data_IF_176891072244
#
_entry.id   IF_176891072244
#
_cell.length_a   1.000
_cell.length_b   1.000
_cell.length_c   1.000
_cell.angle_alpha   90.00
_cell.angle_beta   90.00
_cell.angle_gamma   90.00
#
_symmetry.space_group_name_H-M   'P 1'
#
loop_
_entity.id
_entity.type
_entity.pdbx_description
1 polymer ?
#
# COMPACT_ATOMS: atom_id res chain seq x y z
N UNK A 1 25.32 -9.03 15.08
CA UNK A 1 25.16 -8.24 15.54
C UNK A 1 23.33 -8.07 16.58
N UNK A 2 23.40 -8.62 17.52
CA UNK A 2 21.85 -8.81 17.91
C UNK A 2 21.21 -7.40 18.07
N UNK A 3 20.28 -7.54 17.52
CA UNK A 3 19.19 -6.34 17.26
C UNK A 3 18.26 -6.40 18.50
N UNK A 4 18.06 -5.81 19.47
CA UNK A 4 17.08 -6.28 20.51
C UNK A 4 16.04 -6.03 20.02
N UNK A 5 14.90 -7.16 19.75
CA UNK A 5 13.87 -7.01 20.20
C UNK A 5 13.30 -6.52 21.29
N UNK A 6 12.06 -5.13 21.43
CA UNK A 6 11.49 -4.81 22.92
C UNK A 6 10.13 -4.48 22.65
N UNK A 7 9.25 -3.77 23.64
CA UNK A 7 8.22 -3.39 23.71
C UNK A 7 7.39 -4.64 24.09
N UNK A 8 6.01 -4.83 24.26
CA UNK A 8 5.27 -5.68 25.25
C UNK A 8 4.55 -6.05 24.15
N UNK A 9 4.34 -7.53 25.10
CA UNK A 9 3.39 -8.47 24.31
C UNK A 9 2.67 -9.48 25.57
N UNK A 10 1.16 -9.46 25.70
CA UNK A 10 0.75 -10.21 25.95
C UNK A 10 1.50 -11.76 26.31
N UNK A 11 1.60 -12.35 27.55
CA UNK A 11 1.80 -13.70 27.68
C UNK A 11 1.11 -14.57 26.44
N UNK A 12 0.42 -14.81 26.45
CA UNK A 12 -0.31 -15.86 25.60
C UNK A 12 0.32 -15.58 23.88
N UNK A 13 0.52 -14.53 23.63
CA UNK A 13 1.66 -14.30 22.27
C UNK A 13 2.78 -14.43 22.18
N UNK A 14 3.65 -15.02 23.28
CA UNK A 14 4.78 -15.55 23.40
C UNK A 14 5.71 -16.08 22.66
N UNK A 15 5.12 -17.14 21.24
CA UNK A 15 5.57 -17.73 20.47
C UNK A 15 5.84 -16.62 19.47
N UNK A 16 4.48 -15.28 19.22
CA UNK A 16 4.91 -14.34 18.36
C UNK A 16 6.13 -13.49 18.44
N UNK A 17 6.78 -13.09 19.53
CA UNK A 17 7.82 -12.49 20.39
C UNK A 17 8.77 -13.47 19.81
N UNK A 18 9.02 -14.50 20.04
CA UNK A 18 10.14 -15.72 19.45
C UNK A 18 10.34 -15.63 18.47
N UNK A 19 9.09 -15.55 17.20
CA UNK A 19 9.49 -15.94 15.59
C UNK A 19 9.61 -14.29 15.38
N UNK A 20 9.54 -13.28 16.49
CA UNK A 20 9.73 -11.81 15.88
C UNK A 20 10.86 -11.79 15.95
N UNK A 21 12.08 -12.36 16.73
CA UNK A 21 13.06 -12.44 17.66
C UNK A 21 13.80 -13.30 16.30
N UNK A 22 13.04 -14.72 15.78
CA UNK A 22 14.13 -15.42 15.00
C UNK A 22 14.27 -14.47 13.53
N UNK A 23 12.80 -13.72 13.37
CA UNK A 23 13.10 -12.86 12.03
C UNK A 23 14.46 -11.96 11.54
N UNK A 24 15.22 -11.61 12.86
CA UNK A 24 16.04 -11.05 13.05
C UNK A 24 17.54 -12.04 13.00
N UNK A 25 17.39 -13.12 13.84
CA UNK A 25 18.66 -14.11 13.76
C UNK A 25 18.26 -15.03 12.47
N UNK A 26 17.08 -15.49 11.91
CA UNK A 26 17.47 -16.70 10.99
C UNK A 26 16.67 -16.13 9.44
N UNK A 27 16.17 -14.65 9.43
CA UNK A 27 15.32 -14.68 8.32
C UNK A 27 15.71 -13.34 7.76
N UNK A 28 16.63 -13.16 8.19
CA UNK A 28 17.73 -11.20 7.55
C UNK A 28 16.93 -10.19 8.06
N UNK A 29 16.01 -9.86 8.31
CA UNK A 29 15.30 -8.45 9.21
C UNK A 29 16.61 -7.90 9.81
N UNK A 30 16.86 -6.68 9.35
CA UNK A 30 17.21 -5.57 10.03
C UNK A 30 16.58 -4.39 10.65
N UNK A 31 15.49 -3.98 10.39
CA UNK A 31 15.14 -3.37 10.85
C UNK A 31 13.48 -3.40 10.78
N UNK A 32 12.63 -3.29 12.03
CA UNK A 32 11.13 -3.56 12.06
C UNK A 32 10.34 -3.37 12.80
N UNK A 33 8.92 -3.39 13.05
CA UNK A 33 7.97 -3.53 13.87
C UNK A 33 6.73 -4.07 13.61
N UNK A 34 5.88 -5.07 14.65
CA UNK A 34 4.64 -5.40 14.29
C UNK A 34 3.91 -5.00 15.27
N UNK A 35 2.59 -4.71 15.41
CA UNK A 35 1.76 -4.44 15.91
C UNK A 35 -0.22 -5.51 15.74
N UNK A 36 -0.19 -5.88 16.92
CA UNK A 36 -1.54 -6.67 17.10
C UNK A 36 -2.66 -6.17 17.60
N UNK A 37 -3.98 -5.63 17.31
CA UNK A 37 -5.09 -5.31 18.32
C UNK A 37 -5.96 -6.14 18.18
N UNK A 38 -6.65 -6.83 19.61
CA UNK A 38 -7.99 -7.56 19.62
C UNK A 38 -8.64 -6.63 20.28
N UNK A 39 -10.21 -6.80 19.25
CA UNK A 39 -11.11 -5.87 20.01
C UNK A 39 -10.83 -4.71 20.56
N UNK A 40 -10.24 -3.74 19.79
CA UNK A 40 -9.31 -2.47 20.15
C UNK A 40 -8.47 -2.30 21.03
N UNK A 41 -7.73 -3.84 21.86
CA UNK A 41 -6.45 -3.58 22.90
C UNK A 41 -5.95 -3.98 22.18
N UNK A 42 -4.44 -3.42 22.18
CA UNK A 42 -3.13 -3.41 21.73
C UNK A 42 -2.89 -4.81 22.51
N UNK A 43 -2.17 -6.07 22.20
CA UNK A 43 -1.77 -7.15 22.65
C UNK A 43 -0.51 -7.59 22.25
N UNK A 44 -0.07 -6.77 20.98
CA UNK A 44 1.54 -6.99 21.24
C UNK A 44 1.82 -5.63 20.26
N UNK A 45 2.54 -5.30 20.81
CA UNK A 45 3.55 -3.51 20.07
C UNK A 45 5.41 -3.91 20.35
N UNK A 46 5.64 -4.86 19.35
CA UNK A 46 7.02 -4.93 19.22
C UNK A 46 8.16 -4.67 17.94
N UNK A 47 8.93 -3.88 18.46
CA UNK A 47 10.18 -3.30 17.69
C UNK A 47 11.58 -3.73 17.48
N UNK A 48 12.81 -3.82 16.61
CA UNK A 48 13.96 -4.02 17.06
C UNK A 48 14.65 -3.83 15.39
N UNK A 49 15.85 -3.95 16.16
CA UNK A 49 16.80 -3.55 14.98
C UNK A 49 17.24 -2.00 14.54
N UNK A 50 17.22 -1.87 13.15
CA UNK A 50 18.28 -0.56 12.79
C UNK A 50 17.47 -0.25 11.91
N UNK A 51 17.35 1.21 11.90
CA UNK A 51 16.73 1.84 10.54
C UNK A 51 17.41 2.28 9.95
N UNK A 52 19.05 1.83 9.87
CA UNK A 52 19.77 2.50 9.07
C UNK A 52 20.36 1.38 8.42
N UNK A 53 21.49 0.84 7.15
CA UNK A 53 22.13 -0.08 6.84
C UNK A 53 23.38 -0.45 7.72
N UNK A 54 24.11 1.06 8.26
CA UNK A 54 25.34 0.97 8.89
C UNK A 54 24.64 0.29 10.28
N UNK A 55 23.90 0.25 11.20
CA UNK A 55 23.30 -0.28 12.26
C UNK A 55 24.03 0.68 13.59
N UNK A 56 23.40 2.43 12.72
CA UNK A 56 23.71 3.03 13.56
C UNK A 56 22.78 3.82 14.24
N UNK A 57 21.53 3.67 13.62
CA UNK A 57 19.98 4.39 14.12
C UNK A 57 19.17 3.43 14.54
N UNK A 58 19.15 3.29 16.27
CA UNK A 58 18.28 2.18 16.31
C UNK A 58 16.82 2.40 15.82
N UNK A 59 15.93 1.28 15.63
CA UNK A 59 14.36 1.46 15.74
C UNK A 59 13.56 1.98 16.55
N UNK A 60 12.86 2.55 16.99
CA UNK A 60 12.31 3.29 17.52
C UNK A 60 11.19 2.79 17.74
N UNK A 61 9.86 3.23 18.51
CA UNK A 61 8.93 2.94 18.36
C UNK A 61 7.55 3.55 17.80
N UNK A 62 8.71 4.81 17.03
CA UNK A 62 7.93 5.66 16.53
C UNK A 62 8.83 5.90 15.28
N UNK A 63 9.11 5.10 14.96
CA UNK A 63 9.92 4.96 13.66
C UNK A 63 9.22 5.02 12.33
N UNK A 64 8.96 5.46 11.74
CA UNK A 64 8.55 5.55 10.34
C UNK A 64 9.10 5.35 8.91
N UNK A 65 8.52 4.22 8.30
CA UNK A 65 8.98 3.20 7.60
C UNK A 65 7.92 3.70 6.09
N UNK A 66 8.18 3.70 4.91
CA UNK A 66 7.74 2.86 3.82
C UNK A 66 7.15 1.70 3.63
N UNK A 67 5.72 1.70 3.67
CA UNK A 67 4.69 0.22 4.11
C UNK A 67 4.61 0.03 2.59
N UNK A 68 5.09 0.62 1.61
CA UNK A 68 4.29 0.49 0.16
C UNK A 68 3.31 0.38 -0.20
N UNK A 69 2.68 -0.49 -0.63
CA UNK A 69 1.22 -0.72 -1.37
C UNK A 69 0.01 -0.84 -0.54
N UNK A 70 0.79 -0.97 0.94
CA UNK A 70 -0.62 -0.99 2.46
C UNK A 70 -1.27 0.15 1.89
N UNK A 71 -0.37 1.40 1.64
CA UNK A 71 -1.09 2.90 1.41
C UNK A 71 -2.14 2.63 0.44
N UNK A 72 -1.95 2.21 -0.41
CA UNK A 72 -3.70 1.93 -1.12
C UNK A 72 -5.04 1.32 -0.66
N UNK A 73 -4.93 0.60 0.31
CA UNK A 73 -6.22 0.08 1.03
C UNK A 73 -6.74 1.61 1.76
N UNK A 74 -5.45 2.51 2.27
CA UNK A 74 -6.11 3.85 2.98
C UNK A 74 -6.35 4.73 1.53
N UNK A 75 -5.69 4.86 0.66
CA UNK A 75 -6.30 6.13 0.01
C UNK A 75 -7.65 5.39 -0.94
N UNK A 76 -8.27 4.07 -0.77
CA UNK A 76 -9.48 3.60 -1.17
C UNK A 76 -10.34 3.93 -0.17
N UNK A 77 -10.09 3.79 0.84
CA UNK A 77 -10.54 4.15 2.24
C UNK A 77 -10.99 5.74 2.30
N UNK A 78 -10.46 6.43 1.92
CA UNK A 78 -10.80 8.15 1.77
C UNK A 78 -11.78 8.03 0.58
N UNK A 79 -11.45 7.61 -0.59
CA UNK A 79 -12.38 7.10 -1.84
C UNK A 79 -14.31 6.93 -1.44
N UNK A 80 -13.70 5.71 -0.69
CA UNK A 80 -15.03 4.94 0.29
C UNK A 80 -16.22 5.94 0.61
N UNK A 81 -15.27 6.46 1.82
CA UNK A 81 -15.60 7.64 2.74
C UNK A 81 -16.81 8.39 2.03
N UNK A 82 -16.03 8.99 0.87
CA UNK A 82 -17.01 9.80 -0.09
C UNK A 82 -18.11 9.28 -0.86
N UNK A 83 -18.35 7.74 -1.06
CA UNK A 83 -19.39 7.02 -1.28
C UNK A 83 -20.04 6.92 -0.47
N UNK A 84 -19.74 6.68 1.14
CA UNK A 84 -20.39 6.49 1.73
C UNK A 84 -21.22 8.15 2.93
N UNK A 85 -20.39 9.17 2.27
CA UNK A 85 -21.26 10.15 2.28
C UNK A 85 -21.78 10.73 1.00
N UNK A 86 -22.73 9.92 0.35
CA UNK A 86 -22.90 10.34 -0.90
C UNK A 86 -22.67 11.33 -1.72
N UNK A 87 -21.05 11.40 -1.87
CA UNK A 87 -20.64 12.78 -2.61
C UNK A 87 -20.37 12.02 -3.96
N UNK A 88 -20.12 10.76 -3.92
CA UNK A 88 -20.22 9.91 -5.63
C UNK A 88 -20.57 8.76 -5.58
N UNK A 89 -21.11 7.92 -6.48
CA UNK A 89 -21.21 6.69 -6.29
C UNK A 89 -20.14 5.84 -6.71
N UNK A 90 -20.14 4.70 -6.37
CA UNK A 90 -19.30 3.59 -6.76
C UNK A 90 -18.99 3.71 -8.40
N UNK A 91 -20.60 3.02 -9.01
CA UNK A 91 -21.01 3.27 -10.43
C UNK A 91 -20.67 4.46 -11.22
N UNK A 92 -20.65 5.79 -10.31
CA UNK A 92 -20.56 7.07 -11.21
C UNK A 92 -19.45 6.95 -12.12
N UNK A 93 -19.40 7.33 -13.26
CA UNK A 93 -18.55 7.69 -14.42
C UNK A 93 -17.41 8.99 -13.63
N UNK A 94 -16.14 8.23 -13.81
CA UNK A 94 -15.04 8.86 -13.15
C UNK A 94 -15.15 10.61 -13.63
N UNK A 95 -15.86 10.57 -15.03
CA UNK A 95 -15.54 11.44 -16.15
C UNK A 95 -16.62 12.81 -15.56
N UNK A 96 -17.60 12.43 -14.12
CA UNK A 96 -18.78 13.59 -13.78
C UNK A 96 -17.77 14.38 -12.61
N UNK A 97 -16.76 13.67 -12.14
CA UNK A 97 -15.96 14.83 -10.90
C UNK A 97 -14.32 15.25 -11.79
N UNK A 98 -14.28 13.82 -13.38
CA UNK A 98 -12.92 14.65 -13.62
C UNK A 98 -12.73 14.86 -15.04
N UNK A 99 -13.36 15.36 -15.58
CA UNK A 99 -14.11 15.40 -16.68
C UNK A 99 -12.73 15.13 -18.04
N UNK A 100 -11.45 15.58 -17.85
CA UNK A 100 -10.36 15.47 -18.27
C UNK A 100 -9.96 13.68 -18.64
N UNK A 101 -10.84 12.78 -17.79
CA UNK A 101 -10.58 11.44 -17.46
C UNK A 101 -11.36 11.00 -18.81
N UNK A 102 -12.12 11.47 -19.14
CA UNK A 102 -12.86 10.77 -20.58
C UNK A 102 -12.04 10.65 -21.83
N UNK A 103 -11.26 11.41 -21.52
CA UNK A 103 -10.18 11.44 -22.99
C UNK A 103 -9.87 9.85 -23.44
N UNK A 104 -9.51 9.44 -25.02
CA UNK A 104 -9.00 8.58 -25.20
C UNK A 104 -9.87 6.68 -24.93
N UNK A 105 -11.25 7.51 -24.49
CA UNK A 105 -12.83 6.33 -24.67
C UNK A 105 -12.34 5.96 -23.33
N UNK A 106 -12.37 6.38 -22.03
CA UNK A 106 -12.29 6.61 -20.80
C UNK A 106 -13.52 7.14 -20.12
N UNK A 107 -14.48 7.56 -21.08
CA UNK A 107 -15.84 7.97 -20.56
C UNK A 107 -17.39 7.20 -19.21
N UNK A 108 -16.85 5.95 -19.49
CA UNK A 108 -17.57 5.00 -19.14
C UNK A 108 -16.88 4.46 -17.71
N UNK A 109 -15.33 4.47 -17.68
CA UNK A 109 -14.72 4.00 -16.60
C UNK A 109 -15.68 4.28 -15.19
N UNK A 110 -15.58 3.60 -14.06
CA UNK A 110 -16.62 4.13 -12.75
C UNK A 110 -15.21 4.07 -11.82
N UNK A 111 -16.02 4.70 -10.72
CA UNK A 111 -15.11 4.54 -9.25
C UNK A 111 -14.92 2.93 -9.08
N UNK A 112 -15.79 2.39 -9.24
CA UNK A 112 -15.64 0.74 -8.71
C UNK A 112 -14.49 -0.05 -9.86
N UNK A 113 -14.42 0.42 -10.85
CA UNK A 113 -13.37 0.15 -12.16
C UNK A 113 -11.94 0.84 -11.32
N UNK A 114 -11.41 1.80 -10.81
CA UNK A 114 -10.36 2.30 -10.50
C UNK A 114 -10.09 1.42 -9.46
N UNK A 115 -10.73 1.30 -8.17
CA UNK A 115 -10.58 0.54 -6.77
C UNK A 115 -10.36 -1.29 -7.21
N UNK A 116 -10.94 -1.23 -8.15
CA UNK A 116 -10.56 -3.02 -8.73
C UNK A 116 -9.83 -3.58 -9.53
N UNK A 117 -9.23 -2.24 -10.08
CA UNK A 117 -7.97 -2.30 -11.05
C UNK A 117 -9.04 -2.74 -12.10
N UNK A 118 -9.77 -2.19 -12.82
CA UNK A 118 -10.32 -2.28 -14.31
C UNK A 118 -10.32 -0.68 -15.01
N UNK A 119 -10.02 -0.06 -14.82
CA UNK A 119 -10.19 1.35 -15.03
C UNK A 119 -9.33 1.33 -16.81
N UNK A 120 -8.57 0.00 -16.77
CA UNK A 120 -7.52 -0.23 -18.12
C UNK A 120 -6.41 0.97 -18.02
N UNK A 121 -6.00 1.68 -16.85
CA UNK A 121 -4.79 2.42 -17.05
C UNK A 121 -3.71 2.26 -15.98
N UNK A 122 -3.16 0.81 -15.90
CA UNK A 122 -2.14 0.39 -14.85
C UNK A 122 -0.90 1.11 -15.58
N UNK A 123 -0.29 1.37 -16.16
CA UNK A 123 1.12 2.27 -16.68
C UNK A 123 0.74 3.26 -18.01
N UNK A 124 1.57 4.60 -17.60
CA UNK A 124 1.56 5.55 -18.08
C UNK A 124 1.77 5.32 -19.24
N UNK A 125 1.58 5.94 -20.50
CA UNK A 125 2.12 5.54 -21.94
C UNK A 125 3.13 7.37 -22.63
N UNK A 126 3.16 8.37 -21.97
CA UNK A 126 3.72 9.41 -22.48
C UNK A 126 4.99 9.47 -21.17
N UNK A 127 6.26 9.49 -22.20
CA UNK A 127 7.52 9.14 -21.25
C UNK A 127 7.74 10.65 -19.85
N UNK A 128 7.53 10.06 -18.89
CA UNK A 128 8.02 11.04 -17.96
C UNK A 128 9.30 10.72 -17.15
N UNK A 129 9.66 12.14 -16.07
CA UNK A 129 10.92 11.83 -15.01
C UNK A 129 10.42 11.91 -14.17
N UNK A 130 11.26 11.81 -13.02
CA UNK A 130 11.51 11.56 -11.75
C UNK A 130 10.90 12.85 -11.40
N UNK A 131 11.50 14.24 -11.91
CA UNK A 131 10.85 15.57 -11.90
C UNK A 131 9.52 15.40 -11.83
N UNK A 132 8.81 15.04 -12.65
CA UNK A 132 7.18 14.59 -13.13
C UNK A 132 6.57 14.54 -11.87
N UNK A 133 7.43 13.18 -11.38
CA UNK A 133 6.51 12.42 -10.04
C UNK A 133 6.60 13.17 -9.10
N UNK A 134 7.42 14.61 -8.96
CA UNK A 134 7.08 15.41 -7.71
C UNK A 134 5.88 16.34 -7.35
N UNK A 135 5.31 16.40 -9.04
CA UNK A 135 4.02 17.19 -9.53
C UNK A 135 2.72 16.37 -9.25
N UNK A 136 1.58 16.66 -8.28
CA UNK A 136 0.84 15.91 -8.18
C UNK A 136 -0.06 16.17 -10.20
N UNK A 137 -0.06 17.16 -10.43
CA UNK A 137 -0.94 17.62 -11.22
C UNK A 137 -0.03 17.11 -12.89
N UNK A 138 0.72 17.04 -12.75
CA UNK A 138 1.75 16.24 -14.05
C UNK A 138 1.24 14.83 -14.12
N UNK A 139 1.41 14.00 -12.75
CA UNK A 139 1.25 12.64 -12.90
C UNK A 139 -0.95 12.39 -13.29
N UNK A 140 -1.48 13.41 -12.38
CA UNK A 140 -2.92 13.29 -12.69
C UNK A 140 -3.38 13.53 -14.51
N UNK A 141 -2.71 14.44 -14.77
CA UNK A 141 -2.84 14.81 -15.91
C UNK A 141 -2.40 13.89 -17.14
N UNK A 142 -1.05 12.92 -16.68
CA UNK A 142 -0.72 11.80 -17.65
C UNK A 142 -1.58 10.74 -17.33
N UNK A 143 -2.11 10.51 -16.42
CA UNK A 143 -3.48 9.57 -15.87
C UNK A 143 -4.37 9.85 -16.95
N UNK A 144 -5.15 10.72 -17.24
CA UNK A 144 -5.77 11.31 -17.87
C UNK A 144 -5.89 11.47 -19.39
N UNK A 145 -4.76 11.22 -19.55
CA UNK A 145 -4.18 11.24 -21.08
C UNK A 145 -3.44 10.03 -21.75
N UNK A 146 -3.64 9.48 -20.55
CA UNK A 146 -3.01 7.55 -21.07
C UNK A 146 -3.83 6.78 -22.08
N UNK A 147 -3.92 6.48 -23.05
CA UNK A 147 -4.85 6.02 -23.72
C UNK A 147 -4.77 4.64 -22.91
N UNK A 148 -6.23 3.95 -22.72
CA UNK A 148 -6.30 2.84 -21.72
C UNK A 148 -5.55 1.34 -22.37
N UNK A 149 -5.03 0.26 -21.81
CA UNK A 149 -4.81 -0.56 -22.59
C UNK A 149 -5.73 -1.49 -22.49
N UNK A 150 -6.75 -1.46 -22.16
CA UNK A 150 -8.14 -2.30 -22.69
C UNK A 150 -9.12 -1.33 -22.03
N UNK A 151 -10.22 -1.75 -22.64
CA UNK A 151 -11.63 -0.89 -22.95
C UNK A 151 -12.21 -1.53 -20.91
N UNK A 152 -12.07 0.12 -20.27
CA UNK A 152 -12.65 -0.13 -18.36
C UNK A 152 -13.67 -1.29 -18.51
N UNK A 153 -13.04 -1.83 -17.77
CA UNK A 153 -14.58 -2.66 -16.54
C UNK A 153 -14.14 -4.27 -17.43
N UNK A 154 -13.17 -4.23 -18.55
CA UNK A 154 -13.12 -5.55 -19.83
C UNK A 154 -12.14 -6.60 -19.05
N UNK A 155 -10.96 -5.89 -18.74
CA UNK A 155 -10.00 -6.69 -18.29
C UNK A 155 -9.64 -5.96 -16.46
N UNK A 156 -8.71 -6.36 -15.92
CA UNK A 156 -7.80 -6.14 -14.99
C UNK A 156 -6.24 -6.60 -15.00
N UNK A 157 -5.44 -5.42 -14.63
CA UNK A 157 -4.25 -5.74 -14.33
C UNK A 157 -4.00 -4.56 -12.93
N UNK A 158 -3.07 -5.43 -12.46
CA UNK A 158 -2.51 -4.43 -10.94
C UNK A 158 -2.12 -3.17 -11.64
N UNK A 159 -2.80 -1.84 -10.81
CA UNK A 159 -2.59 -0.57 -11.25
C UNK A 159 -1.46 0.12 -10.05
N UNK A 160 -0.15 -0.85 -10.18
CA UNK A 160 0.76 -0.54 -9.32
C UNK A 160 1.47 0.48 -8.76
N UNK A 161 1.16 1.67 -9.59
CA UNK A 161 2.19 2.95 -9.08
C UNK A 161 0.56 3.93 -9.69
N UNK A 162 -0.02 3.84 -10.64
CA UNK A 162 -0.82 4.59 -11.47
C UNK A 162 -2.24 4.83 -10.24
N UNK A 163 -2.07 3.34 -9.68
CA UNK A 163 -3.69 3.31 -8.68
C UNK A 163 -3.79 4.90 -7.56
N UNK A 164 -2.84 5.37 -6.68
CA UNK A 164 -2.81 6.37 -6.28
C UNK A 164 -3.33 7.81 -6.96
N UNK A 165 -2.31 7.98 -8.16
CA UNK A 165 -3.15 9.04 -8.98
C UNK A 165 -4.68 8.51 -9.09
N UNK A 166 -4.56 7.89 -9.56
CA UNK A 166 -6.23 7.78 -10.39
C UNK A 166 -6.98 7.99 -9.15
N UNK A 167 -7.32 6.84 -8.13
CA UNK A 167 -8.07 6.93 -7.13
C UNK A 167 -7.60 8.43 -6.30
N UNK A 168 -6.46 8.90 -5.88
CA UNK A 168 -6.59 10.06 -5.19
C UNK A 168 -6.91 11.80 -6.44
N UNK A 169 -6.99 11.42 -7.24
CA UNK A 169 -7.44 12.72 -7.95
C UNK A 169 -8.91 12.71 -8.01
N UNK A 170 -9.36 11.42 -7.96
CA UNK A 170 -10.87 11.85 -7.53
C UNK A 170 -11.00 11.96 -6.00
N UNK A 171 -10.19 11.84 -5.54
CA UNK A 171 -10.87 11.99 -4.07
C UNK A 171 -10.68 13.10 -4.07
N UNK A 172 -9.52 14.43 -4.46
CA UNK A 172 -9.61 15.39 -4.39
C UNK A 172 -10.13 16.14 -4.93
N UNK A 173 -11.13 15.95 -6.20
CA UNK A 173 -11.64 16.62 -6.73
C UNK A 173 -13.22 16.60 -6.12
N UNK A 174 -13.92 15.65 -5.64
CA UNK A 174 -15.02 15.58 -4.68
C UNK A 174 -14.58 16.18 -3.48
N UNK A 175 -13.94 16.36 -2.95
CA UNK A 175 -13.41 16.52 -1.29
C UNK A 175 -13.45 18.09 -1.47
N UNK A 176 -11.94 18.57 -2.73
CA UNK A 176 -11.60 19.64 -2.46
C UNK A 176 -10.11 19.87 -1.91
N UNK A 177 -9.53 19.23 -1.18
CA UNK A 177 -8.33 18.21 -0.64
C UNK A 177 -7.56 17.50 -1.32
N UNK A 178 -6.53 17.31 -0.41
CA UNK A 178 -4.97 16.53 -0.80
C UNK A 178 -5.46 15.17 -0.50
N UNK A 179 -5.09 14.25 -0.84
CA UNK A 179 -4.99 12.72 -0.04
C UNK A 179 -4.14 12.69 1.24
N UNK A 180 -2.84 13.56 0.88
CA UNK A 180 -2.32 13.86 2.04
C UNK A 180 -3.35 14.29 3.53
N UNK A 181 -3.85 15.42 3.60
CA UNK A 181 -4.33 16.05 4.41
C UNK A 181 -5.61 15.45 4.81
N UNK A 182 -6.38 14.95 3.96
CA UNK A 182 -7.33 13.79 4.30
C UNK A 182 -7.07 12.34 5.03
N UNK A 183 -5.81 12.08 4.72
CA UNK A 183 -5.42 10.97 5.21
C UNK A 183 -4.79 11.26 6.80
N UNK A 184 -3.99 13.04 6.62
CA UNK A 184 -3.78 13.02 7.98
C UNK A 184 -5.27 13.22 8.60
N UNK A 185 -5.92 14.02 8.66
CA UNK A 185 -7.45 14.21 9.50
C UNK A 185 -7.87 12.50 9.88
N UNK A 186 -8.11 11.97 8.94
CA UNK A 186 -7.94 10.44 9.48
C UNK A 186 -7.50 9.51 10.03
N UNK A 187 -5.97 9.78 9.76
CA UNK A 187 -5.17 8.83 10.95
C UNK A 187 -5.15 9.78 12.70
N UNK A 188 -5.48 10.91 12.61
CA UNK A 188 -5.78 11.78 13.56
C UNK A 188 -6.92 11.27 14.30
N UNK A 189 -8.20 11.04 13.93
CA UNK A 189 -9.31 10.51 14.50
C UNK A 189 -9.21 9.21 15.23
N UNK A 190 -8.06 8.71 14.37
CA UNK A 190 -7.69 7.02 15.36
C UNK A 190 -7.03 6.79 15.88
N UNK A 191 -6.27 7.94 16.15
CA UNK A 191 -4.36 7.87 16.70
C UNK A 191 -3.42 7.00 15.70
N UNK A 192 -3.69 6.71 14.58
CA UNK A 192 -2.86 6.41 13.96
C UNK A 192 -1.40 7.22 13.33
N UNK A 193 -0.60 6.56 13.29
CA UNK A 193 1.00 7.44 13.07
C UNK A 193 1.14 6.83 11.49
N UNK A 194 0.27 7.48 10.36
CA UNK A 194 0.19 7.12 8.85
C UNK A 194 0.31 8.58 8.18
N UNK A 195 0.86 8.65 6.99
CA UNK A 195 1.24 9.62 6.01
C UNK A 195 1.63 9.40 4.55
N UNK A 196 0.68 9.92 3.76
CA UNK A 196 1.12 9.89 2.45
C UNK A 196 1.58 11.44 1.76
N UNK A 197 3.13 11.56 1.66
CA UNK A 197 4.47 12.46 2.17
C UNK A 197 4.21 12.97 3.69
N UNK A 198 5.82 12.74 4.02
CA UNK A 198 5.77 12.98 5.39
C UNK A 198 6.17 13.84 5.46
N UNK A 199 5.01 14.85 6.68
CA UNK A 199 5.65 16.15 7.25
C UNK A 199 7.41 16.16 7.35
N UNK A 200 8.27 17.50 6.84
CA UNK A 200 9.31 17.85 6.76
C UNK A 200 9.77 17.37 8.40
N UNK A 201 9.34 18.50 9.32
CA UNK A 201 9.55 18.11 10.63
C UNK A 201 9.60 16.49 11.25
N UNK A 202 9.14 15.22 10.66
CA UNK A 202 9.18 13.70 10.65
C UNK A 202 9.68 12.95 10.14
N UNK A 203 10.49 13.40 9.14
CA UNK A 203 11.61 12.53 8.16
C UNK A 203 12.15 12.36 8.69
N UNK A 204 12.74 12.77 9.70
CA UNK A 204 14.03 12.15 10.94
C UNK A 204 13.58 11.02 11.67
N UNK A 205 12.34 10.74 11.64
CA UNK A 205 11.71 9.69 12.20
C UNK A 205 12.04 8.21 10.66
N UNK A 206 12.23 8.74 10.06
CA UNK A 206 12.05 7.44 8.87
C UNK A 206 13.29 6.77 8.88
N UNK A 207 12.89 5.57 8.21
CA UNK A 207 13.82 4.47 8.66
C UNK A 207 14.26 4.16 6.94
N UNK A 208 16.11 4.09 6.58
CA UNK A 208 16.00 4.07 5.01
C UNK A 208 15.19 2.63 4.86
N UNK A 209 14.99 2.05 3.62
CA UNK A 209 15.09 1.33 3.13
C UNK A 209 15.72 0.66 2.40
N UNK A 210 15.60 -0.77 2.66
CA UNK A 210 17.23 -1.41 2.37
C UNK A 210 16.72 -2.47 1.23
N UNK A 211 17.28 -2.81 -0.09
CA UNK A 211 17.26 -3.52 -0.72
C UNK A 211 18.33 -4.52 -0.51
N UNK A 212 18.16 -5.40 -0.75
CA UNK A 212 19.08 -6.73 -0.74
C UNK A 212 20.19 -6.56 -1.66
N UNK A 213 20.76 -6.25 -2.91
CA UNK A 213 21.72 -5.49 -3.03
C UNK A 213 21.56 -3.67 -3.02
N UNK A 214 23.01 -3.03 -3.18
CA UNK A 214 23.60 -2.29 -3.18
C UNK A 214 23.23 -1.33 -4.60
N UNK A 215 23.21 -1.58 -5.32
CA UNK A 215 22.62 -1.77 -6.76
C UNK A 215 21.60 -1.39 -6.99
N UNK A 216 20.57 -1.59 -6.17
CA UNK A 216 18.97 -1.74 -6.36
C UNK A 216 18.72 -0.48 -5.41
N UNK A 217 19.44 0.27 -5.02
CA UNK A 217 19.46 1.35 -3.95
C UNK A 217 19.73 2.72 -5.35
N UNK A 218 21.06 2.12 -6.12
CA UNK A 218 21.26 3.12 -7.18
C UNK A 218 20.11 3.33 -8.14
N UNK A 219 20.13 4.75 -8.55
CA UNK A 219 18.96 4.97 -9.65
C UNK A 219 18.92 3.80 -10.46
N UNK A 220 18.02 2.75 -10.87
CA UNK A 220 17.84 2.25 -11.52
C UNK A 220 17.68 2.63 -12.99
N UNK A 221 18.94 3.04 -13.52
CA UNK A 221 18.54 3.59 -15.02
C UNK A 221 16.98 3.27 -14.99
N UNK A 222 16.49 3.95 -15.72
CA UNK A 222 14.90 3.57 -16.44
C UNK A 222 15.86 2.67 -17.70
N UNK A 223 14.91 2.06 -18.28
CA UNK A 223 15.35 1.11 -19.27
C UNK A 223 15.35 2.27 -20.15
N UNK A 224 16.75 1.91 -20.71
CA UNK A 224 16.87 2.84 -21.93
C UNK A 224 15.75 2.98 -23.17
N UNK A 225 15.41 4.39 -23.69
CA UNK A 225 14.33 3.74 -24.65
C UNK A 225 14.69 2.82 -25.70
N UNK A 226 15.77 2.09 -25.91
CA UNK A 226 16.25 1.35 -26.33
C UNK A 226 16.08 -0.18 -26.64
N UNK A 227 16.01 -0.02 -24.90
CA UNK A 227 15.35 -1.50 -24.27
C UNK A 227 13.91 -1.41 -24.12
N UNK A 228 13.10 -0.28 -23.96
CA UNK A 228 11.75 -0.75 -24.63
C UNK A 228 10.87 -0.69 -26.13
N UNK A 229 12.27 -0.43 -26.80
CA UNK A 229 12.50 -0.02 -28.36
C UNK A 229 11.44 -1.93 -28.91
N UNK A 230 11.76 -2.72 -28.19
CA UNK A 230 11.45 -4.15 -28.44
C UNK A 230 9.99 -4.46 -27.69
N UNK A 231 9.94 -4.17 -26.73
CA UNK A 231 8.51 -4.44 -25.73
C UNK A 231 7.11 -3.86 -26.57
N UNK A 232 6.38 -5.01 -26.29
CA UNK A 232 4.65 -4.56 -27.36
C UNK A 232 3.79 -5.67 -25.73
N UNK A 233 2.18 -5.00 -25.98
CA UNK A 233 1.46 -6.00 -25.41
C UNK A 233 2.13 -5.96 -23.64
N UNK A 234 1.35 -7.03 -23.09
CA UNK A 234 1.92 -6.88 -21.62
C UNK A 234 2.90 -6.61 -21.57
N UNK A 235 4.38 -7.19 -21.85
CA UNK A 235 5.38 -6.56 -21.35
C UNK A 235 5.84 -5.03 -21.47
N UNK A 236 5.34 -4.42 -22.45
CA UNK A 236 5.38 -3.45 -22.45
C UNK A 236 4.91 -2.29 -20.82
N UNK A 237 3.59 -2.65 -20.75
CA UNK A 237 2.57 -2.41 -19.77
C UNK A 237 3.40 -2.67 -18.36
N UNK A 238 3.90 -3.85 -18.51
CA UNK A 238 4.26 -3.88 -17.03
C UNK A 238 6.09 -3.09 -16.53
N UNK A 239 6.43 -3.14 -18.09
CA UNK A 239 7.79 -2.56 -17.99
C UNK A 239 7.25 -0.95 -17.48
N UNK A 240 6.56 -0.05 -18.33
CA UNK A 240 5.88 1.04 -17.97
C UNK A 240 5.40 1.36 -16.73
N UNK A 241 4.17 0.15 -15.77
CA UNK A 241 4.20 -0.04 -14.66
C UNK A 241 4.71 0.46 -13.58
N UNK A 242 6.09 -0.08 -13.64
CA UNK A 242 7.20 0.03 -12.70
C UNK A 242 8.02 1.45 -13.19
N UNK A 243 8.55 1.65 -13.97
CA UNK A 243 9.91 2.49 -14.55
C UNK A 243 9.34 4.01 -15.49
N UNK A 244 7.69 4.42 -15.56
CA UNK A 244 7.27 5.57 -16.12
C UNK A 244 6.50 6.18 -14.85
N UNK A 245 7.09 7.08 -14.14
CA UNK A 245 8.70 7.50 -14.84
C UNK A 245 9.45 6.42 -13.52
N UNK A 246 10.62 6.59 -14.23
CA UNK A 246 11.59 5.48 -13.36
C UNK A 246 11.69 5.46 -12.02
N UNK A 247 11.63 6.11 -11.13
CA UNK A 247 11.06 6.28 -9.94
C UNK A 247 9.88 5.31 -8.97
N UNK A 248 9.07 5.50 -10.14
CA UNK A 248 7.70 5.36 -9.51
C UNK A 248 7.47 4.23 -8.69
N UNK A 249 8.38 3.02 -8.79
CA UNK A 249 8.62 2.19 -7.78
C UNK A 249 9.07 2.29 -7.07
N UNK A 250 9.51 3.67 -6.29
CA UNK A 250 10.67 4.06 -5.74
C UNK A 250 11.96 3.66 -5.84
N UNK A 251 12.55 3.14 -7.03
CA UNK A 251 14.09 1.94 -7.43
C UNK A 251 14.83 3.89 -7.31
N UNK A 252 16.04 3.68 -6.59
CA UNK A 252 17.01 5.23 -6.89
C UNK A 252 16.65 6.48 -5.96
N UNK A 253 15.09 6.23 -5.63
CA UNK A 253 14.77 7.62 -5.03
C UNK A 253 14.06 7.51 -3.47
N UNK A 254 13.93 6.28 -2.88
CA UNK A 254 13.55 5.80 -1.71
C UNK A 254 13.86 6.69 -0.84
N UNK A 255 14.41 6.98 -0.75
CA UNK A 255 15.77 7.01 0.52
C UNK A 255 15.58 8.46 0.56
N UNK A 256 15.31 9.95 -0.66
CA UNK A 256 15.66 10.76 -0.53
C UNK A 256 14.35 11.90 0.05
N UNK A 257 14.61 12.92 0.42
CA UNK A 257 13.72 14.21 1.35
C UNK A 257 12.56 13.96 -0.15
N UNK A 258 12.98 13.72 -1.11
CA UNK A 258 11.80 14.44 -2.14
C UNK A 258 10.58 13.02 -1.92
N UNK A 259 11.31 11.55 -2.23
CA UNK A 259 10.33 10.95 -2.07
C UNK A 259 9.51 10.83 -1.06
N UNK A 260 10.01 10.90 0.22
CA UNK A 260 9.43 11.19 1.48
C UNK A 260 8.33 12.24 1.40
N UNK A 261 8.85 12.84 1.02
CA UNK A 261 7.64 14.78 1.14
C UNK A 261 6.74 14.54 0.12
N UNK A 262 6.49 13.59 -1.33
CA UNK A 262 5.88 13.22 -2.02
C UNK A 262 4.47 12.91 -2.39
N UNK A 263 3.77 13.23 -2.74
CA UNK A 263 2.19 12.59 -2.63
C UNK A 263 2.06 11.71 -3.43
N UNK A 264 2.34 10.52 -3.67
CA UNK A 264 2.32 8.90 -4.33
C UNK A 264 1.93 8.36 -3.82
N UNK A 265 0.29 7.91 -3.27
CA UNK A 265 -0.08 7.08 -2.46
C UNK A 265 -0.11 5.55 -3.01
N UNK A 266 0.29 5.48 -3.99
CA UNK A 266 0.29 3.88 -3.97
C UNK A 266 1.54 3.33 -3.68
N UNK A 267 2.47 3.96 -3.44
CA UNK A 267 3.42 3.24 -3.53
C UNK A 267 4.71 4.15 -2.11
N UNK A 268 4.42 5.41 -1.83
CA UNK A 268 5.64 6.13 -0.91
C UNK A 268 4.15 6.41 1.00
N UNK A 269 3.58 5.68 1.02
CA UNK A 269 2.90 5.79 2.32
C UNK A 269 3.65 5.51 3.51
N UNK A 270 4.23 6.13 3.92
CA UNK A 270 4.97 5.87 5.31
C UNK A 270 3.97 5.38 6.52
N UNK A 271 4.79 4.77 8.01
CA UNK A 271 3.65 4.87 8.79
C UNK A 271 4.63 3.88 9.86
N UNK A 272 4.09 3.97 11.06
CA UNK A 272 4.85 2.43 12.37
C UNK A 272 3.44 1.60 12.19
N UNK A 273 3.98 0.40 12.82
CA UNK A 273 3.16 -1.00 13.22
C UNK A 273 2.13 -0.75 13.62
N UNK A 274 2.11 -0.09 14.58
CA UNK A 274 0.86 1.03 16.00
C UNK A 274 -0.38 1.59 14.84
N UNK A 275 0.09 2.19 13.74
CA UNK A 275 -0.21 3.12 12.81
C UNK A 275 -1.42 2.17 11.97
N UNK A 276 -0.20 1.45 11.31
CA UNK A 276 -1.32 0.40 10.21
C UNK A 276 -2.41 -0.49 10.83
N UNK A 277 -2.03 -1.10 12.18
CA UNK A 277 -2.57 -1.66 13.23
C UNK A 277 -4.38 -0.90 13.39
N UNK A 278 -4.19 0.22 13.95
CA UNK A 278 -5.27 1.24 14.15
C UNK A 278 -5.93 1.55 13.21
N UNK A 279 -5.36 1.86 12.17
CA UNK A 279 -6.16 1.68 10.75
C UNK A 279 -7.13 0.93 10.79
N UNK A 280 -6.82 -0.75 10.52
CA UNK A 280 -7.39 -1.56 10.21
C UNK A 280 -8.14 -2.18 11.32
N UNK A 281 -7.88 -1.37 12.92
CA UNK A 281 -8.82 -1.58 13.71
C UNK A 281 -9.81 -0.58 13.81
N UNK A 282 -10.06 0.18 12.79
CA UNK A 282 -11.27 1.16 12.92
C UNK A 282 -11.71 0.22 11.88
N UNK A 283 -11.61 -0.09 10.81
CA UNK A 283 -12.58 -0.66 10.13
C UNK A 283 -13.42 -1.56 10.68
N UNK A 284 -12.72 -2.18 11.81
CA UNK A 284 -13.89 -3.00 12.81
C UNK A 284 -14.62 -2.88 13.80
N UNK A 285 -14.33 -1.29 13.70
CA UNK A 285 -15.29 -0.69 14.76
C UNK A 285 -16.84 -0.52 13.68
N UNK A 286 -17.34 -1.26 13.95
CA UNK A 286 -19.01 -1.05 13.23
C UNK A 286 -19.59 0.61 13.07
N UNK A 287 -19.49 0.84 11.79
CA UNK A 287 -20.11 2.33 11.23
C UNK A 287 -18.98 3.27 11.82
N UNK A 288 -17.92 3.18 12.13
CA UNK A 288 -16.96 3.95 12.49
C UNK A 288 -15.97 4.96 11.66
N UNK A 289 -15.88 4.02 10.43
CA UNK A 289 -15.32 4.38 9.15
C UNK A 289 -15.82 4.44 8.03
N UNK A 290 -16.51 3.49 7.97
CA UNK A 290 -17.46 3.07 6.92
C UNK A 290 -18.72 2.16 7.26
N UNK A 291 -19.89 2.27 6.51
CA UNK A 291 -21.18 1.75 6.88
C UNK A 291 -20.67 0.34 6.41
N UNK A 292 -21.23 -0.65 7.79
CA UNK A 292 -21.63 -2.02 7.39
C UNK A 292 -21.17 -2.61 6.17
N UNK A 293 -21.99 -2.73 5.22
CA UNK A 293 -22.43 -2.93 4.10
C UNK A 293 -21.59 -2.53 2.98
N UNK A 294 -21.42 -1.08 2.93
CA UNK A 294 -20.22 -0.88 1.99
C UNK A 294 -18.73 -1.64 2.31
N UNK A 295 -18.48 -1.88 3.84
CA UNK A 295 -17.22 -2.52 4.00
C UNK A 295 -17.40 -4.12 3.56
N UNK A 296 -18.11 -4.49 3.64
CA UNK A 296 -18.77 -5.91 3.20
C UNK A 296 -18.67 -5.85 1.67
N UNK A 297 -19.11 -4.99 0.76
CA UNK A 297 -18.85 -4.88 -0.57
C UNK A 297 -17.43 -4.55 -0.57
N UNK A 298 -16.75 -3.62 -0.34
CA UNK A 298 -15.45 -3.34 -0.45
C UNK A 298 -13.98 -4.72 -0.26
N UNK A 299 -14.69 -5.17 0.58
CA UNK A 299 -13.78 -6.41 1.13
C UNK A 299 -14.33 -7.51 0.48
N UNK A 300 -14.77 -7.85 -0.25
CA UNK A 300 -15.29 -8.70 -1.13
C UNK A 300 -15.16 -8.88 -2.71
N UNK A 301 -14.92 -9.95 -3.25
CA UNK A 301 -14.58 -10.14 -4.45
C UNK A 301 -14.81 -8.75 -5.59
N UNK A 302 -14.19 -8.19 -6.27
CA UNK A 302 -14.79 -7.07 -7.00
C UNK A 302 -14.42 -7.93 -8.28
N UNK A 303 -13.13 -7.85 -8.69
CA UNK A 303 -12.42 -8.84 -9.72
C UNK A 303 -11.25 -9.85 -9.54
N UNK A 304 -11.48 -10.83 -10.27
CA UNK A 304 -10.42 -12.13 -9.91
C UNK A 304 -10.18 -12.78 -11.45
N UNK A 305 -9.24 -13.27 -11.53
CA UNK A 305 -8.64 -13.97 -12.79
C UNK A 305 -7.36 -13.37 -12.74
N UNK A 306 -6.16 -13.86 -13.75
CA UNK A 306 -4.90 -13.79 -13.93
C UNK A 306 -4.52 -12.38 -14.30
N UNK A 307 -3.45 -11.28 -13.28
CA UNK A 307 -3.01 -10.54 -13.51
C UNK A 307 -1.26 -10.73 -14.52
N UNK A 308 -2.04 -9.80 -15.49
CA UNK A 308 -0.78 -10.02 -16.26
C UNK A 308 1.18 -9.50 -15.75
N UNK A 309 0.62 -7.92 -14.90
CA UNK A 309 1.81 -7.44 -14.33
C UNK A 309 2.32 -8.44 -12.94
N UNK A 310 1.88 -9.36 -12.06
CA UNK A 310 2.08 -10.18 -11.11
C UNK A 310 1.97 -11.61 -11.62
N UNK A 311 1.65 -11.66 -12.33
CA UNK A 311 2.40 -13.04 -12.87
C UNK A 311 1.80 -13.96 -12.29
N UNK A 312 0.27 -13.63 -11.58
CA UNK A 312 -0.75 -14.49 -10.94
C UNK A 312 -1.86 -14.52 -11.09
N UNK A 313 -2.88 -15.20 -10.38
CA UNK A 313 -4.01 -15.21 -10.65
C UNK A 313 -4.04 -14.19 -8.83
N UNK A 314 -5.22 -13.66 -9.30
CA UNK A 314 -5.04 -12.42 -8.08
C UNK A 314 -6.58 -12.45 -7.65
N UNK A 315 -7.03 -11.95 -6.58
CA UNK A 315 -8.64 -11.42 -6.55
C UNK A 315 -8.11 -9.82 -5.27
N UNK A 316 -9.05 -9.06 -6.41
CA UNK A 316 -9.17 -7.40 -5.60
C UNK A 316 -10.80 -7.18 -5.29
N UNK A 317 -11.10 -6.56 -3.89
CA UNK A 317 -11.91 -5.96 -3.64
C UNK A 317 -11.95 -4.53 -4.00
N UNK A 318 -12.63 -3.38 -3.58
CA UNK A 318 -12.46 -2.06 -3.78
C UNK A 318 -11.75 -1.34 -2.80
N UNK A 319 -10.36 -1.68 -2.92
CA UNK A 319 -9.12 -1.04 -2.74
C UNK A 319 -8.23 -2.43 -1.77
N UNK A 320 -9.66 -3.09 -0.91
CA UNK A 320 -8.78 -4.30 -0.31
C UNK A 320 -8.38 -5.77 -0.89
N UNK A 321 -7.68 -5.97 -0.04
CA UNK A 321 -7.42 -7.70 -1.24
C UNK A 321 -8.18 -8.63 0.13
N UNK A 322 -9.20 -9.23 -0.61
CA UNK A 322 -10.16 -10.41 0.48
C UNK A 322 -8.44 -11.41 0.71
N UNK A 323 -9.14 -12.46 1.70
CA UNK A 323 -7.87 -13.49 1.87
C UNK A 323 -8.15 -14.28 0.87
N UNK A 324 -7.15 -15.14 -0.05
CA UNK A 324 -7.32 -16.53 -0.94
C UNK A 324 -6.25 -17.30 -0.41
N UNK A 325 -6.45 -18.90 -0.56
CA UNK A 325 -5.69 -19.21 -0.05
C UNK A 325 -4.13 -19.55 -0.79
N UNK A 326 -3.56 -18.82 -1.59
CA UNK A 326 -2.58 -18.58 -2.16
C UNK A 326 -1.71 -17.58 -1.48
N UNK A 327 -2.57 -16.19 -1.09
CA UNK A 327 -2.20 -15.30 0.03
C UNK A 327 -2.97 -15.28 1.48
N UNK A 328 -3.11 -15.71 2.85
CA UNK A 328 -4.66 -15.64 3.65
C UNK A 328 -3.80 -14.57 4.17
N UNK A 329 -4.82 -13.76 4.88
CA UNK A 329 -4.54 -12.70 5.49
C UNK A 329 -4.65 -13.74 7.64
N UNK A 330 -4.45 -14.84 7.35
CA UNK A 330 -5.30 -16.14 8.56
C UNK A 330 -5.88 -17.04 7.86
N UNK A 331 -6.73 -17.96 8.59
CA UNK A 331 -7.23 -19.01 8.62
C UNK A 331 -8.75 -18.51 8.07
N UNK A 332 -9.51 -17.20 8.43
CA UNK A 332 -10.59 -17.08 8.84
C UNK A 332 -11.02 -16.23 7.32
N UNK A 333 -12.53 -16.86 6.21
CA UNK A 333 -12.59 -16.26 4.80
C UNK A 333 -12.87 -14.76 5.37
N UNK A 334 -13.55 -14.00 6.26
CA UNK A 334 -13.52 -12.33 5.68
C UNK A 334 -12.44 -11.57 6.12
N UNK A 335 -11.03 -11.99 6.01
CA UNK A 335 -10.06 -11.24 6.80
C UNK A 335 -9.76 -10.41 5.26
N UNK A 336 -9.36 -9.47 5.25
CA UNK A 336 -9.14 -8.53 4.68
C UNK A 336 -8.19 -8.15 4.81
N UNK A 337 -6.98 -7.42 3.58
CA UNK A 337 -5.41 -6.22 4.06
C UNK A 337 -5.59 -6.00 2.62
N UNK A 338 -3.91 -5.97 2.97
CA UNK A 338 -3.18 -5.23 1.94
C UNK A 338 -1.21 -5.60 2.06
N UNK A 339 -0.82 -6.09 1.18
CA UNK A 339 0.76 -6.41 1.25
C UNK A 339 1.12 -5.21 0.64
N UNK A 340 2.24 -4.85 0.99
CA UNK A 340 3.53 -4.17 1.00
C UNK A 340 4.62 -4.74 -0.09
N UNK A 341 5.41 -4.48 -0.93
CA UNK A 341 6.61 -4.52 -1.44
C UNK A 341 7.44 -4.89 0.41
N UNK A 342 8.09 -5.81 -0.68
CA UNK A 342 9.41 -6.28 0.88
C UNK A 342 8.48 -7.33 2.16
N UNK A 343 7.36 -7.34 2.23
CA UNK A 343 6.78 -8.05 3.01
C UNK A 343 5.84 -7.08 4.05
N UNK A 344 5.74 -5.60 3.76
CA UNK A 344 4.89 -5.01 4.96
C UNK A 344 3.40 -5.22 4.57
N UNK A 345 2.95 -5.37 5.63
CA UNK A 345 1.38 -5.98 5.98
C UNK A 345 0.63 -5.41 6.62
N UNK A 346 -0.66 -5.05 6.06
CA UNK A 346 -2.06 -4.61 7.04
C UNK A 346 -3.09 -4.89 6.77
N UNK A 347 -3.64 -5.51 7.39
CA UNK A 347 -4.88 -6.65 7.53
C UNK A 347 -5.96 -6.44 8.92
N UNK A 348 -7.25 -6.67 8.73
CA UNK A 348 -8.33 -6.94 9.33
C UNK A 348 -8.95 -8.40 9.29
N UNK A 349 -9.05 -9.18 10.30
CA UNK A 349 -9.96 -10.28 10.68
C UNK A 349 -10.69 -9.79 11.39
N UNK A 350 -12.33 -9.90 11.05
CA UNK A 350 -13.29 -9.68 11.64
C UNK A 350 -14.27 -10.96 12.62
N UNK A 351 -13.44 -12.05 11.87
CA UNK A 351 -13.91 -13.11 12.46
C UNK A 351 -13.27 -13.40 13.98
N UNK A 352 -12.12 -12.86 14.09
CA UNK A 352 -11.15 -13.36 15.34
C UNK A 352 -11.18 -11.85 15.83
N UNK A 353 -11.63 -10.69 15.39
CA UNK A 353 -11.04 -9.42 16.43
C UNK A 353 -10.28 -8.71 15.89
N UNK A 354 -9.20 -9.33 14.96
CA UNK A 354 -7.87 -9.18 14.58
C UNK A 354 -7.53 -8.28 13.65
N UNK A 355 -6.65 -7.14 14.29
CA UNK A 355 -6.12 -5.91 13.60
C UNK A 355 -4.45 -6.01 13.60
N UNK A 356 -4.05 -6.10 12.36
CA UNK A 356 -2.32 -6.75 12.41
C UNK A 356 -1.42 -5.38 11.24
N UNK A 357 -0.26 -5.00 12.16
CA UNK A 357 0.37 -4.08 11.59
C UNK A 357 1.68 -4.60 10.87
N UNK A 358 2.53 -5.13 10.26
CA UNK A 358 3.86 -5.47 10.17
C UNK A 358 4.57 -4.08 9.22
N UNK A 359 5.78 -3.56 9.85
CA UNK A 359 6.45 -2.27 8.96
C UNK A 359 7.94 -2.77 8.63
N UNK A 360 8.23 -2.73 8.10
CA UNK A 360 10.04 -3.39 7.84
C UNK A 360 10.83 -2.42 7.22
N UNK A 361 12.15 -2.60 7.08
CA UNK A 361 12.99 -1.38 5.98
C UNK A 361 14.30 -2.40 4.95
N UNK A 362 14.24 -3.85 5.86
CA UNK A 362 15.14 -4.72 4.22
C UNK A 362 13.88 -5.40 3.35
N UNK A 363 13.75 -4.76 2.36
CA UNK A 363 13.01 -5.49 1.41
C UNK A 363 13.24 -6.56 0.55
N UNK A 364 12.64 -7.50 0.86
CA UNK A 364 13.05 -8.69 0.27
C UNK A 364 11.96 -8.67 -1.16
N UNK A 365 12.02 -8.93 -2.22
CA UNK A 365 11.07 -9.44 -3.35
C UNK A 365 9.97 -10.13 -3.36
N UNK A 366 8.90 -9.98 -2.49
CA UNK A 366 8.26 -10.91 -1.98
C UNK A 366 6.91 -10.01 -1.17
N UNK A 367 5.65 -10.21 -1.95
CA UNK A 367 4.59 -9.68 -0.37
C UNK A 367 4.43 -10.13 0.70
N UNK A 368 4.21 -11.77 0.20
CA UNK A 368 4.26 -12.74 1.77
C UNK A 368 5.59 -13.74 1.92
N UNK A 369 6.35 -12.86 2.86
CA UNK A 369 8.35 -13.22 3.04
C UNK A 369 7.59 -14.26 3.89
N UNK A 370 8.83 -15.50 4.74
CA UNK A 370 9.04 -15.93 5.44
C UNK A 370 8.82 -15.13 6.99
N UNK A 371 9.08 -14.26 6.90
CA UNK A 371 8.66 -13.21 8.09
C UNK A 371 7.34 -12.72 8.60
N UNK A 372 7.27 -12.28 7.37
CA UNK A 372 5.50 -11.96 8.02
C UNK A 372 4.42 -13.60 8.14
N UNK A 373 4.81 -14.65 7.45
CA UNK A 373 4.06 -15.57 7.29
C UNK A 373 3.90 -16.37 9.23
N UNK A 374 5.45 -16.09 9.27
CA UNK A 374 5.65 -16.74 10.78
C UNK A 374 5.25 -15.86 12.21
N UNK A 375 5.20 -14.73 11.45
CA UNK A 375 4.17 -13.36 13.04
C UNK A 375 2.84 -13.89 12.56
N UNK A 376 2.26 -14.38 11.17
CA UNK A 376 0.59 -14.40 11.40
C UNK A 376 0.30 -16.08 11.60
N UNK A 377 1.34 -16.73 11.14
CA UNK A 377 1.21 -18.36 11.99
C UNK A 377 1.14 -18.47 13.32
N UNK A 378 1.50 -17.42 14.06
CA UNK A 378 2.06 -17.62 15.47
C UNK A 378 0.99 -17.12 16.22
N UNK A 379 0.30 -15.59 15.69
CA UNK A 379 -0.81 -15.14 16.16
C UNK A 379 -1.94 -16.08 16.39
N UNK A 380 -2.14 -16.92 15.15
CA UNK A 380 -3.61 -17.65 15.05
C UNK A 380 -3.07 -18.89 15.90
N UNK A 381 -1.76 -19.64 15.79
CA UNK A 381 -1.81 -20.68 16.84
C UNK A 381 -2.02 -20.17 18.47
N UNK A 382 -2.31 -18.66 18.81
CA UNK A 382 -1.72 -18.89 19.98
C UNK A 382 -3.60 -17.84 20.41
N UNK A 383 -4.56 -17.60 18.97
CA UNK A 383 -5.94 -17.55 19.00
C UNK A 383 -7.00 -18.60 19.62
#
# INVERSE_FOLDING_TARGET
MDAPAYGTCDARFGELREEFARNFAERGEVGAAVCVEIDGRTVVDLAGGWADREGRKPWRSDTLVDFYSVGKAFVALLALRLVDAGRIGLDDPIATVWPEFAAEGKEAATLRHALCHRAGVPALRPPLTNDDLWRWDVMANAVAATTPWWEPGTKHAYHTNTYGHLVGEIVRRVSGTSCRDQLAELAATVGADVHVGVPRTEVRRCADVLFVTPEETTPASAPERDELAGLVGDQLMEMLSYFNPPGYSSMGVVNTPEWRGAEVPSTNGHGSAVGVARMYAALLEQGRLLSPELLEEATSPQSVGYCPILHEEVTFGLGFKPTVPRRPFGPNARSFGHFGTGGALGFADPDAGVAFGYVMNHVIPRWQSTRNRALMDALYRAL
#
